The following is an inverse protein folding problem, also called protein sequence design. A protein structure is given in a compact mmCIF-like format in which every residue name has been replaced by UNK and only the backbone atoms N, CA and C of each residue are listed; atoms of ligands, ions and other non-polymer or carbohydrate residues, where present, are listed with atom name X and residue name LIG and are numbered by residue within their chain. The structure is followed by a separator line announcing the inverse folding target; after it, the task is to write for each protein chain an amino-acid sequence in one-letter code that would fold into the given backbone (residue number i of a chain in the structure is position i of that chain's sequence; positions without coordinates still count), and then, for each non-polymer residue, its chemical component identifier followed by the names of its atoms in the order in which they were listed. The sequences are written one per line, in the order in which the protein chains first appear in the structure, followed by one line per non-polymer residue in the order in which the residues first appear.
data_IF_980291660980
#
_entry.id   IF_980291660980
#
_cell.length_a   1.000
_cell.length_b   1.000
_cell.length_c   1.000
_cell.angle_alpha   90.00
_cell.angle_beta   90.00
_cell.angle_gamma   90.00
#
_symmetry.space_group_name_H-M   'P 1'
#
loop_
_entity.id
_entity.type
_entity.pdbx_description
1 polymer ?
#
# COMPACT_ATOMS: atom_id res chain seq x y z
N UNK A 1 49.65 7.24 5.87
CA UNK A 1 48.83 7.98 7.36
C UNK A 1 48.72 6.56 8.36
N UNK A 2 49.05 6.74 9.48
CA UNK A 2 48.81 5.85 9.55
C UNK A 2 47.33 5.68 10.65
N UNK A 3 46.45 4.68 10.54
CA UNK A 3 44.93 5.04 11.01
C UNK A 3 45.44 4.38 12.29
N UNK A 4 45.01 5.22 13.60
CA UNK A 4 45.20 4.54 14.87
C UNK A 4 44.03 3.66 15.00
N UNK A 5 43.84 3.30 16.08
CA UNK A 5 43.06 2.06 16.71
C UNK A 5 41.70 2.68 16.77
N UNK A 6 40.93 4.00 17.02
CA UNK A 6 39.75 4.70 16.50
C UNK A 6 39.38 4.30 15.44
N UNK A 7 40.38 4.53 14.16
CA UNK A 7 39.70 4.60 13.17
C UNK A 7 39.72 3.38 12.55
N UNK A 8 40.37 2.21 13.02
CA UNK A 8 39.93 0.66 12.93
C UNK A 8 38.94 0.75 13.51
N UNK A 9 38.28 1.01 14.43
CA UNK A 9 36.72 1.14 15.19
C UNK A 9 35.52 1.60 14.38
N UNK A 10 36.02 2.73 14.15
CA UNK A 10 34.99 3.34 13.14
C UNK A 10 34.79 2.98 11.92
N UNK A 11 35.82 2.20 10.96
CA UNK A 11 35.78 1.72 9.94
C UNK A 11 35.10 0.17 10.20
N UNK A 12 35.13 -0.03 11.25
CA UNK A 12 34.33 -1.76 11.79
C UNK A 12 32.84 -1.34 11.57
N UNK A 13 32.69 -0.42 12.27
CA UNK A 13 31.16 0.15 12.88
C UNK A 13 30.56 0.25 11.24
N UNK A 14 31.24 1.32 10.58
CA UNK A 14 31.07 1.80 9.07
C UNK A 14 30.75 0.22 8.36
N UNK A 15 31.17 -0.54 8.34
CA UNK A 15 31.23 -1.87 7.67
C UNK A 15 29.95 -2.59 8.47
N UNK A 16 29.75 -2.65 9.69
CA UNK A 16 28.59 -3.33 10.29
C UNK A 16 27.17 -2.97 10.04
N UNK A 17 27.05 -0.79 10.29
CA UNK A 17 26.19 -0.29 9.84
C UNK A 17 25.76 -0.51 7.59
N UNK A 18 26.63 -0.47 7.20
CA UNK A 18 26.52 -0.91 5.27
C UNK A 18 26.05 -2.31 5.87
N UNK A 19 26.67 -3.41 6.09
CA UNK A 19 25.83 -4.56 6.44
C UNK A 19 24.38 -4.76 6.62
N UNK A 20 24.11 -3.82 8.10
CA UNK A 20 22.77 -4.06 7.98
C UNK A 20 21.99 -3.20 6.98
N UNK A 21 22.75 -2.27 6.68
CA UNK A 21 21.54 -1.52 5.21
C UNK A 21 21.36 -2.77 4.45
N UNK A 22 22.63 -3.18 4.05
CA UNK A 22 22.43 -3.97 2.69
C UNK A 22 21.32 -5.08 3.30
N UNK A 23 21.52 -5.87 4.48
CA UNK A 23 20.70 -7.08 4.83
C UNK A 23 19.10 -6.56 5.00
N UNK A 24 18.44 -5.14 5.36
CA UNK A 24 17.60 -4.51 5.53
C UNK A 24 16.68 -4.03 4.34
N UNK A 25 17.83 -4.10 3.16
CA UNK A 25 17.13 -3.74 2.08
C UNK A 25 15.93 -4.05 1.10
N UNK A 26 14.90 -3.54 1.07
CA UNK A 26 13.74 -4.34 0.61
C UNK A 26 13.37 -4.94 -0.40
N UNK A 27 14.47 -4.34 -1.51
CA UNK A 27 14.59 -4.36 -2.74
C UNK A 27 15.89 -6.05 -3.00
N UNK A 28 16.45 -6.35 -2.43
CA UNK A 28 16.87 -7.77 -2.43
C UNK A 28 15.81 -8.96 -1.73
N UNK A 29 14.60 -9.16 -1.60
CA UNK A 29 13.51 -9.87 -0.91
C UNK A 29 12.30 -9.36 -1.28
N UNK A 30 12.46 -9.20 -2.86
CA UNK A 30 11.21 -9.12 -3.56
C UNK A 30 11.81 -9.35 -5.15
N UNK A 31 10.78 -10.36 -5.46
CA UNK A 31 10.82 -10.56 -6.79
C UNK A 31 9.64 -9.68 -7.69
N UNK A 32 10.23 -9.54 -8.77
CA UNK A 32 9.66 -8.80 -9.43
C UNK A 32 9.13 -9.45 -10.99
N UNK A 33 7.82 -9.56 -11.32
CA UNK A 33 7.49 -10.35 -12.62
C UNK A 33 6.14 -9.51 -13.33
N UNK A 34 6.24 -9.85 -14.39
CA UNK A 34 5.14 -8.63 -15.04
C UNK A 34 3.43 -9.83 -14.95
N UNK A 35 2.50 -8.76 -14.86
CA UNK A 35 1.02 -9.42 -14.83
C UNK A 35 0.52 -9.52 -15.59
N UNK A 36 -0.53 -10.66 -15.75
CA UNK A 36 -0.69 -10.91 -17.54
C UNK A 36 -2.46 -9.85 -17.29
N UNK A 37 -2.71 -9.75 -16.32
CA UNK A 37 -3.97 -9.00 -15.94
C UNK A 37 -3.95 -7.37 -16.48
N UNK A 38 -2.71 -6.74 -15.94
CA UNK A 38 -2.69 -5.19 -17.14
C UNK A 38 -0.97 -5.23 -17.67
N UNK A 39 -0.05 -6.28 -18.04
CA UNK A 39 0.97 -6.27 -18.40
C UNK A 39 1.96 -5.02 -18.02
N UNK A 40 1.84 -4.77 -16.50
CA UNK A 40 2.75 -4.17 -15.68
C UNK A 40 3.64 -5.10 -14.64
N UNK A 41 4.91 -4.62 -14.60
CA UNK A 41 5.49 -5.08 -13.40
C UNK A 41 5.65 -4.77 -12.44
N UNK A 42 5.27 -6.03 -11.50
CA UNK A 42 5.19 -5.67 -10.14
C UNK A 42 5.96 -6.27 -9.39
N UNK A 43 6.51 -5.57 -8.04
CA UNK A 43 7.27 -5.89 -7.16
C UNK A 43 7.10 -6.79 -5.53
N UNK A 44 6.89 -8.35 -5.81
CA UNK A 44 6.41 -9.32 -4.90
C UNK A 44 7.58 -10.33 -4.04
N UNK A 45 6.71 -10.60 -2.80
CA UNK A 45 7.94 -11.47 -2.21
C UNK A 45 7.77 -12.65 -3.27
N UNK A 46 9.18 -13.50 -2.57
CA UNK A 46 9.23 -14.99 -3.17
C UNK A 46 8.12 -15.70 -2.74
N UNK A 47 7.67 -16.29 -3.15
CA UNK A 47 6.88 -17.37 -2.83
C UNK A 47 6.33 -18.37 -4.36
N UNK A 48 5.58 -19.89 -3.87
CA UNK A 48 5.34 -20.96 -4.72
C UNK A 48 4.68 -19.81 -5.93
N UNK A 49 3.61 -19.41 -5.23
CA UNK A 49 2.30 -18.98 -6.62
C UNK A 49 3.10 -17.07 -6.46
N UNK A 50 3.82 -16.72 -7.25
CA UNK A 50 4.42 -14.88 -7.26
C UNK A 50 3.52 -14.83 -8.38
N UNK A 51 3.02 -15.35 -9.31
CA UNK A 51 2.04 -14.76 -10.07
C UNK A 51 0.49 -14.58 -9.64
N UNK A 52 0.06 -15.34 -8.89
CA UNK A 52 -0.88 -14.51 -7.90
C UNK A 52 -1.28 -13.68 -7.54
N UNK A 53 -0.12 -13.49 -6.96
CA UNK A 53 0.51 -12.35 -5.90
C UNK A 53 0.47 -10.93 -6.87
N UNK A 54 1.32 -11.20 -7.89
CA UNK A 54 1.71 -10.09 -8.64
C UNK A 54 0.13 -9.64 -9.40
N UNK A 55 -0.53 -10.28 -9.50
CA UNK A 55 -2.05 -9.95 -10.02
C UNK A 55 -2.91 -9.73 -9.36
N UNK A 56 -3.18 -10.30 -7.50
CA UNK A 56 -3.76 -9.52 -7.03
C UNK A 56 -3.05 -7.87 -6.94
N UNK A 57 -2.01 -7.48 -6.78
CA UNK A 57 -1.36 -6.05 -6.86
C UNK A 57 -2.39 -5.75 -8.23
N UNK A 58 -1.81 -6.14 -9.40
CA UNK A 58 -2.60 -5.50 -10.82
C UNK A 58 -4.06 -5.43 -10.65
N UNK A 59 -4.82 -6.59 -10.28
CA UNK A 59 -6.21 -6.37 -10.07
C UNK A 59 -6.41 -4.97 -9.14
N UNK A 60 -6.02 -4.78 -7.91
CA UNK A 60 -6.18 -3.74 -6.93
C UNK A 60 -5.78 -2.45 -7.61
N UNK A 61 -4.76 -2.54 -8.35
CA UNK A 61 -4.03 -0.96 -8.94
C UNK A 61 -4.87 -0.65 -10.21
N UNK A 62 -5.86 -1.43 -11.16
CA UNK A 62 -6.68 -1.42 -12.43
C UNK A 62 -7.77 -0.30 -10.83
N UNK A 63 -8.24 -0.97 -9.80
CA UNK A 63 -9.38 -0.97 -9.19
C UNK A 63 -8.96 0.84 -8.95
N UNK A 64 -7.95 0.69 -8.37
CA UNK A 64 -7.25 2.53 -7.68
C UNK A 64 -7.33 3.35 -9.00
N UNK A 65 -7.19 3.68 -10.22
CA UNK A 65 -6.81 3.67 -11.58
C UNK A 65 -8.20 4.07 -11.66
N UNK A 66 -8.46 3.48 -11.81
CA UNK A 66 -10.20 3.36 -12.12
C UNK A 66 -11.01 4.57 -11.04
N UNK A 67 -11.09 4.52 -10.18
CA UNK A 67 -11.21 5.23 -8.92
C UNK A 67 -10.78 6.58 -8.75
N UNK A 68 -9.27 6.67 -8.77
CA UNK A 68 -8.48 8.21 -9.36
C UNK A 68 -9.39 8.80 -10.46
N UNK A 69 -9.09 8.04 -11.33
CA UNK A 69 -10.18 8.72 -12.87
C UNK A 69 -11.83 9.27 -12.90
N UNK A 70 -12.03 8.39 -12.35
CA UNK A 70 -13.42 8.60 -12.24
C UNK A 70 -13.57 9.93 -10.96
N UNK A 71 -12.85 10.17 -10.05
CA UNK A 71 -12.85 10.94 -8.86
C UNK A 71 -12.48 12.48 -10.04
N UNK A 72 -11.61 12.40 -10.48
CA UNK A 72 -11.09 13.64 -10.97
C UNK A 72 -11.87 13.67 -12.14
N UNK A 73 -12.26 12.84 -12.97
CA UNK A 73 -13.48 13.33 -13.99
C UNK A 73 -15.14 13.81 -13.47
N UNK A 74 -15.15 13.21 -12.48
CA UNK A 74 -16.66 13.83 -11.78
C UNK A 74 -16.56 15.05 -10.63
N UNK A 75 -15.23 15.29 -10.32
CA UNK A 75 -15.07 16.30 -9.71
C UNK A 75 -13.57 17.25 -9.85
N UNK A 76 -13.19 17.77 -11.08
CA UNK A 76 -11.78 18.23 -11.16
C UNK A 76 -11.82 19.50 -10.48
N UNK A 77 -12.31 20.20 -10.04
CA UNK A 77 -12.32 21.18 -9.04
C UNK A 77 -12.29 21.18 -7.64
N UNK A 78 -12.16 19.66 -6.97
CA UNK A 78 -12.06 19.93 -5.71
C UNK A 78 -10.37 19.28 -5.33
N UNK A 79 -9.96 19.93 -4.19
CA UNK A 79 -8.45 19.66 -4.14
C UNK A 79 -8.15 19.02 -3.56
N UNK A 80 -9.17 17.89 -2.47
CA UNK A 80 -8.40 16.14 -2.51
C UNK A 80 -8.42 15.55 -3.38
N UNK A 81 -9.43 15.57 -4.40
CA UNK A 81 -9.23 14.86 -5.65
C UNK A 81 -7.78 15.28 -6.99
N UNK A 82 -7.77 16.45 -6.88
CA UNK A 82 -6.40 17.02 -7.69
C UNK A 82 -5.06 16.53 -6.43
N UNK A 83 -5.08 16.36 -5.63
CA UNK A 83 -3.94 16.12 -4.49
C UNK A 83 -3.85 14.41 -4.74
N UNK A 84 -4.79 13.85 -5.27
CA UNK A 84 -4.94 12.24 -5.17
C UNK A 84 -4.63 11.77 -6.92
N UNK A 85 -5.37 12.27 -7.48
CA UNK A 85 -4.85 12.40 -9.11
C UNK A 85 -3.14 12.53 -9.40
N UNK A 86 -3.14 13.98 -8.95
CA UNK A 86 -1.44 13.86 -9.14
C UNK A 86 -0.05 13.79 -8.42
N UNK A 87 -0.94 12.64 -7.23
CA UNK A 87 0.38 12.00 -6.12
C UNK A 87 -0.13 10.58 -6.49
N UNK A 88 -0.86 9.76 -7.26
CA UNK A 88 -1.34 8.46 -7.17
C UNK A 88 -0.03 8.30 -8.64
N UNK A 89 1.13 7.45 -8.22
CA UNK A 89 1.66 6.52 -9.24
C UNK A 89 1.51 5.43 -9.38
N UNK A 90 0.61 4.94 -10.32
CA UNK A 90 0.39 3.69 -10.64
C UNK A 90 1.27 3.00 -10.92
N UNK A 91 2.43 2.96 -11.56
CA UNK A 91 3.62 2.20 -12.19
C UNK A 91 4.66 1.89 -10.71
N UNK A 92 4.14 2.70 -9.15
CA UNK A 92 5.15 2.44 -8.18
C UNK A 92 4.51 1.85 -7.24
N UNK A 93 3.89 0.30 -7.31
CA UNK A 93 2.97 -0.71 -6.35
C UNK A 93 3.69 -2.12 -5.91
N UNK A 94 4.38 -2.16 -4.78
CA UNK A 94 4.77 -3.59 -4.49
C UNK A 94 4.14 -3.79 -3.16
N UNK A 95 4.71 -4.91 -2.93
CA UNK A 95 4.12 -5.85 -1.58
C UNK A 95 5.48 -4.83 -0.52
N UNK A 96 4.69 -5.32 0.63
CA UNK A 96 5.52 -5.07 1.77
C UNK A 96 6.32 -5.96 2.29
N UNK A 97 6.99 -5.73 3.16
CA UNK A 97 8.11 -7.06 3.63
C UNK A 97 7.28 -8.16 5.14
N UNK A 98 7.74 -8.92 4.95
CA UNK A 98 7.42 -9.51 6.29
C UNK A 98 7.93 -9.19 7.75
N UNK A 99 8.86 -8.34 7.44
CA UNK A 99 9.60 -7.28 8.45
C UNK A 99 9.54 -6.25 8.42
N UNK A 100 8.09 -5.31 8.03
CA UNK A 100 7.44 -4.31 7.67
C UNK A 100 7.04 -4.07 8.53
N UNK A 101 7.27 -2.55 9.30
CA UNK A 101 6.28 -2.19 10.56
C UNK A 101 5.12 -1.97 10.12
N UNK A 102 4.74 -1.91 8.88
CA UNK A 102 3.19 -1.23 8.18
C UNK A 102 2.69 -2.23 7.68
N UNK A 103 1.33 -2.57 7.53
CA UNK A 103 0.21 -3.59 6.52
C UNK A 103 -0.02 -3.11 4.94
N UNK A 104 0.08 -1.08 5.08
CA UNK A 104 0.31 -0.56 3.66
C UNK A 104 0.57 0.31 4.27
N UNK A 105 1.01 0.82 3.31
CA UNK A 105 2.10 2.35 3.49
C UNK A 105 2.26 2.96 2.42
N UNK A 106 1.58 4.41 1.78
CA UNK A 106 1.88 5.52 0.70
C UNK A 106 3.16 6.51 1.09
N UNK A 107 4.55 6.17 0.60
CA UNK A 107 5.53 7.20 0.70
C UNK A 107 5.22 8.84 -0.05
N UNK A 108 5.74 9.51 0.10
CA UNK A 108 5.68 11.01 -0.14
C UNK A 108 4.17 11.14 -0.96
N UNK A 109 3.32 10.90 0.04
CA UNK A 109 1.55 11.21 -0.98
C UNK A 109 1.50 10.28 -2.10
N UNK A 110 1.91 9.14 -2.53
CA UNK A 110 1.88 8.67 -3.84
C UNK A 110 2.82 8.22 -4.52
N UNK A 111 3.91 8.61 -4.97
CA UNK A 111 5.34 8.42 -5.30
C UNK A 111 5.06 6.93 -5.09
N UNK A 112 4.95 6.02 -4.53
CA UNK A 112 5.51 4.72 -4.05
C UNK A 112 4.01 4.44 -3.15
N UNK A 113 3.12 3.15 -3.21
CA UNK A 113 2.31 2.41 -3.02
C UNK A 113 2.82 1.27 -2.31
N UNK A 114 2.61 0.69 -0.92
CA UNK A 114 3.03 -1.03 -0.86
C UNK A 114 1.42 -1.17 0.02
N UNK A 115 1.86 -2.74 -0.27
CA UNK A 115 0.43 -3.33 0.69
C UNK A 115 0.70 -4.90 1.20
N UNK A 116 0.58 -5.16 2.16
CA UNK A 116 0.79 -6.92 2.66
C UNK A 116 -0.88 -7.47 1.33
N UNK A 117 0.00 -8.42 1.14
CA UNK A 117 -0.91 -9.65 0.18
C UNK A 117 -1.79 -10.23 1.41
N UNK A 118 -1.37 -10.73 2.23
CA UNK A 118 -1.70 -11.88 3.12
C UNK A 118 -2.55 -11.24 4.47
N UNK A 119 -3.50 -12.51 4.70
CA UNK A 119 -4.13 -12.40 5.97
C UNK A 119 -3.26 -12.41 7.09
N UNK A 120 -2.05 -13.12 7.40
CA UNK A 120 -1.46 -13.23 8.36
C UNK A 120 0.39 -12.90 7.90
N UNK A 121 1.14 -12.12 8.65
CA UNK A 121 2.13 -11.55 8.07
C UNK A 121 3.50 -12.15 7.51
N UNK A 122 3.02 -13.67 8.45
CA UNK A 122 3.70 -14.69 7.74
C UNK A 122 3.65 -15.60 7.01
N UNK A 123 2.26 -15.25 7.15
CA UNK A 123 1.39 -16.80 6.03
C UNK A 123 1.73 -16.29 4.25
N UNK A 124 1.27 -18.07 3.77
CA UNK A 124 1.40 -17.63 2.26
C UNK A 124 -0.49 -17.13 1.84
N UNK A 125 -1.26 -17.05 2.67
CA UNK A 125 -2.79 -17.08 2.25
C UNK A 125 -3.19 -15.73 2.18
N UNK A 126 -3.49 -15.36 0.49
CA UNK A 126 -3.79 -14.06 -0.12
C UNK A 126 -4.67 -14.15 0.61
N UNK A 127 -4.83 -12.35 1.38
CA UNK A 127 -5.97 -11.66 1.57
C UNK A 127 -7.30 -11.79 -0.12
N UNK A 128 -7.99 -11.38 0.77
CA UNK A 128 -9.46 -11.85 -0.07
C UNK A 128 -9.48 -9.94 -0.74
N UNK A 129 -9.41 -9.96 -2.76
CA UNK A 129 -9.68 -9.24 -3.30
C UNK A 129 -10.45 -7.85 -2.59
N UNK A 130 -11.34 -7.55 -1.93
CA UNK A 130 -12.15 -6.43 -1.22
C UNK A 130 -11.87 -5.96 -0.54
N UNK A 131 -11.60 -6.69 0.81
CA UNK A 131 -10.56 -6.04 1.61
C UNK A 131 -9.25 -5.31 1.07
N UNK A 132 -8.46 -6.52 0.49
CA UNK A 132 -7.37 -5.50 -0.21
C UNK A 132 -8.01 -4.07 -0.86
N UNK A 133 -8.88 -4.10 -1.66
CA UNK A 133 -9.72 -3.53 -2.12
C UNK A 133 -10.04 -1.70 -0.72
N UNK A 134 -10.50 -2.20 -0.38
CA UNK A 134 -10.72 -1.43 1.14
C UNK A 134 -9.18 -0.80 2.30
N UNK A 135 -8.24 -1.69 2.06
CA UNK A 135 -6.88 -1.28 2.12
C UNK A 135 -6.59 0.14 1.13
N UNK A 136 -6.57 -0.50 -0.39
CA UNK A 136 -6.04 0.49 -0.88
C UNK A 136 -6.60 1.82 -1.69
N UNK A 137 -7.78 1.87 -0.88
CA UNK A 137 -8.87 3.38 -1.00
C UNK A 137 -8.25 4.09 0.21
N UNK A 138 -8.06 3.21 1.62
CA UNK A 138 -7.75 4.01 2.97
C UNK A 138 -6.09 4.59 2.20
N UNK A 139 -5.24 3.71 1.64
CA UNK A 139 -3.97 4.77 0.94
C UNK A 139 -4.02 5.43 -0.04
N UNK A 140 -5.15 5.79 -0.80
CA UNK A 140 -5.67 6.54 -1.80
C UNK A 140 -6.15 7.60 -0.67
N UNK A 141 -6.58 7.46 0.08
CA UNK A 141 -7.41 8.68 1.04
C UNK A 141 -6.45 9.05 1.86
N UNK A 142 -4.64 8.75 2.10
CA UNK A 142 -3.85 9.65 2.62
C UNK A 142 -2.95 10.33 1.50
N UNK A 143 -3.55 9.90 0.46
CA UNK A 143 -2.80 10.83 -0.65
C UNK A 143 -3.69 12.41 -0.77
N UNK A 144 -5.17 11.93 -0.76
CA UNK A 144 -6.12 12.85 -0.92
C UNK A 144 -6.01 13.97 0.00
N UNK A 145 -5.26 13.59 1.44
CA UNK A 145 -5.12 14.47 2.56
C UNK A 145 -4.14 15.21 2.79
N UNK A 146 -4.57 16.40 2.85
CA UNK A 146 -3.36 17.74 3.40
C UNK A 146 -2.11 17.25 4.25
N UNK A 147 -2.73 16.82 5.36
CA UNK A 147 -1.91 16.29 6.37
C UNK A 147 -1.28 15.06 6.31
N UNK A 148 -0.91 14.71 7.75
CA UNK A 148 -0.39 13.18 7.93
C UNK A 148 -0.95 12.59 9.08
N UNK A 149 -1.30 11.44 8.76
CA UNK A 149 -1.94 10.42 10.33
C UNK A 149 -3.48 10.46 9.77
N UNK A 150 -4.49 10.34 10.62
CA UNK A 150 -5.65 10.06 10.27
C UNK A 150 -6.69 10.99 10.94
N UNK A 151 -6.38 12.23 10.63
CA UNK A 151 -7.66 13.77 10.80
C UNK A 151 -8.56 13.06 10.42
N UNK A 152 -9.58 14.75 11.16
CA UNK A 152 -10.74 14.58 10.24
C UNK A 152 -11.24 14.41 8.94
N UNK A 153 -10.19 15.32 8.02
CA UNK A 153 -10.05 16.02 6.64
C UNK A 153 -9.65 13.99 5.62
N UNK A 154 -8.49 13.01 6.59
CA UNK A 154 -8.47 12.00 6.24
C UNK A 154 -9.76 10.77 6.07
N UNK A 155 -10.43 11.15 7.38
CA UNK A 155 -11.83 9.95 7.42
C UNK A 155 -12.83 10.82 6.34
N UNK A 156 -13.07 11.50 6.01
CA UNK A 156 -13.64 12.70 4.93
C UNK A 156 -13.76 11.85 3.63
N UNK A 157 -12.41 11.86 3.29
CA UNK A 157 -12.17 11.73 2.04
C UNK A 157 -12.15 10.36 2.22
N UNK A 158 -11.87 9.59 3.15
CA UNK A 158 -11.23 7.89 2.75
C UNK A 158 -13.20 7.67 2.73
N UNK A 159 -14.12 8.20 3.52
CA UNK A 159 -15.93 7.75 3.96
C UNK A 159 -16.00 8.10 2.06
N UNK A 160 -15.79 9.20 1.87
CA UNK A 160 -16.12 9.96 0.46
C UNK A 160 -15.68 9.32 -0.83
N UNK A 161 -14.23 8.88 -0.57
CA UNK A 161 -14.09 7.49 -1.84
C UNK A 161 -14.44 6.40 -1.64
N UNK A 162 -14.61 5.21 -0.55
CA UNK A 162 -15.62 4.32 -0.55
C UNK A 162 -16.62 4.54 -0.94
N UNK A 163 -17.50 5.35 -0.79
CA UNK A 163 -18.50 5.64 -1.48
C UNK A 163 -18.33 5.74 -2.98
N UNK A 164 -17.65 6.14 -3.78
CA UNK A 164 -17.48 6.84 -5.07
C UNK A 164 -17.31 5.24 -5.62
N UNK A 165 -16.50 4.89 -4.50
CA UNK A 165 -16.01 3.09 -5.40
C UNK A 165 -16.58 2.13 -5.23
N UNK A 166 -17.67 2.28 -4.65
CA UNK A 166 -18.92 1.72 -4.26
C UNK A 166 -19.71 2.23 -5.15
N UNK A 167 -20.06 3.39 -5.93
CA UNK A 167 -21.15 3.72 -6.93
C UNK A 167 -20.50 3.48 -8.36
N UNK A 168 -19.63 2.90 -8.68
CA UNK A 168 -18.73 2.50 -9.29
C UNK A 168 -18.64 1.20 -9.80
N UNK A 169 -18.78 0.65 -8.62
CA UNK A 169 -18.72 -1.56 -8.38
C UNK A 169 -17.63 -1.54 -8.65
N UNK A 170 -16.49 -1.15 -8.20
CA UNK A 170 -15.30 -1.42 -7.85
C UNK A 170 -15.16 -1.94 -6.31
N UNK A 171 -15.79 -1.72 -5.47
CA UNK A 171 -15.86 -1.71 -4.01
C UNK A 171 -17.04 -2.20 -3.45
N UNK A 172 -17.07 -3.54 -2.61
CA UNK A 172 -18.45 -3.99 -1.96
C UNK A 172 -18.38 -3.36 -0.60
N UNK A 173 -19.39 -2.47 -0.33
CA UNK A 173 -19.59 -1.83 1.01
C UNK A 173 -19.86 -3.01 1.98
N UNK A 174 -18.60 -3.66 2.87
CA UNK A 174 -18.41 -4.60 3.99
C UNK A 174 -18.25 -3.74 5.16
N UNK A 175 -19.45 -3.91 6.20
CA UNK A 175 -19.50 -3.73 7.72
C UNK A 175 -18.29 -4.49 8.70
N UNK A 176 -16.96 -3.94 8.56
CA UNK A 176 -16.02 -4.84 9.48
C UNK A 176 -16.54 -4.74 10.98
N UNK A 177 -17.21 -4.01 11.19
CA UNK A 177 -18.03 -4.13 12.78
C UNK A 177 -18.84 -5.01 13.11
N UNK A 178 -19.33 -5.72 12.10
CA UNK A 178 -19.85 -7.22 12.21
C UNK A 178 -19.30 -8.01 11.59
N UNK A 179 -18.63 -7.53 10.62
CA UNK A 179 -17.40 -8.78 9.71
C UNK A 179 -16.51 -8.50 10.07
N UNK A 180 -15.68 -8.34 11.15
CA UNK A 180 -13.82 -7.94 11.60
C UNK A 180 -13.45 -9.38 10.26
N UNK A 181 -12.27 -8.86 9.57
CA UNK A 181 -11.06 -9.75 8.98
C UNK A 181 -9.79 -9.60 9.19
N UNK A 182 -8.90 -10.20 9.20
CA UNK A 182 -7.90 -10.37 9.65
C UNK A 182 -7.09 -10.13 8.08
N UNK A 183 -5.97 -8.72 8.26
CA UNK A 183 -4.99 -8.41 7.70
C UNK A 183 -3.55 -8.08 8.27
N UNK A 184 -2.64 -8.92 7.60
CA UNK A 184 -1.53 -8.69 7.31
C UNK A 184 -0.87 -9.10 9.00
N UNK A 185 -1.79 -9.54 9.83
CA UNK A 185 -1.87 -9.73 10.91
C UNK A 185 -2.16 -8.88 11.92
N UNK A 186 -3.31 -7.91 11.62
CA UNK A 186 -3.86 -7.50 12.45
C UNK A 186 -5.43 -7.72 11.83
N UNK A 187 -6.58 -6.67 13.28
CA UNK A 187 -7.39 -6.88 12.66
C UNK A 187 -8.22 -5.40 11.64
N UNK A 188 -8.76 -5.97 10.72
CA UNK A 188 -10.03 -4.79 10.32
C UNK A 188 -11.18 -4.49 10.99
N UNK A 189 -11.39 -3.94 11.65
CA UNK A 189 -13.18 -3.99 12.50
C UNK A 189 -13.81 -2.81 12.21
N UNK A 190 -13.26 -2.09 11.23
CA UNK A 190 -14.12 -0.63 10.99
C UNK A 190 -13.81 0.01 9.99
N UNK A 191 -14.79 0.96 9.08
CA UNK A 191 -15.69 0.93 8.01
C UNK A 191 -16.26 2.04 8.27
N UNK A 192 -15.04 3.46 7.89
CA UNK A 192 -15.57 4.80 7.52
C UNK A 192 -16.43 5.32 6.64
N UNK A 193 -17.47 4.21 5.94
CA UNK A 193 -18.70 4.44 5.22
C UNK A 193 -19.76 4.29 5.78
N UNK A 194 -19.76 3.79 7.47
CA UNK A 194 -21.03 3.43 7.87
C UNK A 194 -20.91 3.88 9.08
N UNK A 195 -19.60 4.98 9.33
CA UNK A 195 -19.88 5.64 10.34
C UNK A 195 -21.27 6.86 10.42
N UNK A 196 -21.29 7.43 11.48
CA UNK A 196 -22.38 8.23 11.84
C UNK A 196 -22.52 9.81 11.24
#
# INVERSE_FOLDING_TARGET
MNINLIGYCFIGLLIIICIKIYKDSESLHLTCVISDVDGRKYCVRDRKHIALAADRLANVNVKMNKLVKHCNSKYPSKENVKRMYNGYNPKKIHETLPTSEYTAYSQNKGEKIAFCLNKEKTSDNLIDPNTLTFVAIHELAHIATKGYGHTDEFWENCKFLLGEAGDIGIYEQTDYSKNPVRYCGTDVSDNPYFDK
#
